data_IF_610291107781
#
_entry.id   IF_610291107781
#
_cell.length_a   1.000
_cell.length_b   1.000
_cell.length_c   1.000
_cell.angle_alpha   90.00
_cell.angle_beta   90.00
_cell.angle_gamma   90.00
#
_symmetry.space_group_name_H-M   'P 1'
#
loop_
_entity.id
_entity.type
_entity.pdbx_description
1 polymer ?
#
# COMPACT_ATOMS: atom_id res chain seq x y z
N UNK A 1 -86.17 6.95 -12.79
CA UNK A 1 -85.50 6.03 -13.27
C UNK A 1 -84.15 6.65 -13.26
N UNK A 2 -82.86 5.60 -12.83
CA UNK A 2 -81.35 5.98 -12.98
C UNK A 2 -81.06 6.19 -14.32
N UNK A 3 -80.11 6.76 -14.47
CA UNK A 3 -79.38 7.16 -15.76
C UNK A 3 -78.47 6.35 -15.59
N UNK A 4 -78.09 5.53 -17.12
CA UNK A 4 -77.09 4.50 -17.09
C UNK A 4 -75.74 5.26 -17.06
N UNK A 5 -74.75 4.20 -16.12
CA UNK A 5 -73.60 5.04 -15.89
C UNK A 5 -72.84 5.67 -16.88
N UNK A 6 -72.62 4.83 -18.53
CA UNK A 6 -72.55 5.31 -19.74
C UNK A 6 -73.12 6.79 -19.90
N UNK A 7 -74.10 7.01 -19.84
CA UNK A 7 -74.34 8.10 -20.27
C UNK A 7 -74.30 9.59 -19.15
N UNK A 8 -74.44 8.86 -17.71
CA UNK A 8 -73.43 9.97 -16.93
C UNK A 8 -72.62 10.57 -17.22
N UNK A 9 -71.55 9.92 -17.18
CA UNK A 9 -69.95 10.44 -17.29
C UNK A 9 -69.95 10.92 -18.65
N UNK A 10 -70.80 10.80 -19.98
CA UNK A 10 -70.67 11.58 -21.12
C UNK A 10 -71.56 12.84 -20.75
N UNK A 11 -72.63 12.93 -20.18
CA UNK A 11 -73.21 14.18 -19.58
C UNK A 11 -72.51 15.22 -18.83
N UNK A 12 -71.43 14.55 -17.78
CA UNK A 12 -70.65 14.93 -16.97
C UNK A 12 -69.22 15.89 -17.75
N UNK A 13 -69.07 14.55 -18.71
CA UNK A 13 -68.29 15.55 -19.73
C UNK A 13 -68.53 16.55 -20.75
N UNK A 14 -69.81 16.94 -20.74
CA UNK A 14 -70.52 18.08 -21.49
C UNK A 14 -70.57 19.01 -20.41
N UNK A 15 -70.36 19.10 -19.17
CA UNK A 15 -71.05 20.03 -18.47
C UNK A 15 -72.45 20.20 -17.78
N UNK A 16 -73.17 19.24 -18.11
CA UNK A 16 -74.74 19.24 -18.35
C UNK A 16 -75.03 18.41 -16.97
N UNK A 17 -74.26 17.99 -16.29
CA UNK A 17 -74.44 16.91 -14.81
C UNK A 17 -73.09 17.19 -14.03
N UNK A 18 -73.00 17.64 -12.76
CA UNK A 18 -72.15 17.42 -11.76
C UNK A 18 -72.07 15.84 -11.06
N UNK A 19 -70.98 15.43 -11.62
CA UNK A 19 -70.45 14.62 -10.73
C UNK A 19 -70.54 14.44 -9.14
N UNK A 20 -71.24 13.75 -8.44
CA UNK A 20 -71.41 13.37 -7.46
C UNK A 20 -70.02 13.17 -6.73
N UNK A 21 -68.84 13.75 -6.25
CA UNK A 21 -67.82 13.07 -6.12
C UNK A 21 -67.99 11.52 -5.04
N UNK A 22 -67.61 10.63 -6.08
CA UNK A 22 -66.78 10.06 -5.89
C UNK A 22 -65.28 10.66 -5.15
N UNK A 23 -64.96 10.15 -4.25
CA UNK A 23 -63.51 10.41 -3.66
C UNK A 23 -62.85 9.20 -4.36
N UNK A 24 -61.82 9.84 -5.28
CA UNK A 24 -60.58 8.59 -5.54
C UNK A 24 -60.20 8.26 -4.18
N UNK A 25 -59.95 7.05 -4.28
CA UNK A 25 -59.01 6.56 -3.13
C UNK A 25 -57.88 6.74 -3.70
N UNK A 26 -57.26 8.58 -3.64
CA UNK A 26 -55.77 8.98 -3.97
C UNK A 26 -55.22 8.07 -2.91
N UNK A 27 -54.60 6.04 -3.45
CA UNK A 27 -53.86 5.90 -2.67
C UNK A 27 -52.73 6.76 -2.25
N UNK A 28 -52.78 7.35 -1.27
CA UNK A 28 -51.51 8.38 -0.73
C UNK A 28 -50.16 7.60 -0.79
N UNK A 29 -49.53 7.00 -2.07
CA UNK A 29 -48.35 6.75 -1.96
C UNK A 29 -47.54 7.99 -1.31
N UNK A 30 -47.92 8.04 -0.20
CA UNK A 30 -46.55 8.47 0.86
C UNK A 30 -45.82 7.51 0.78
N UNK A 31 -44.78 7.86 -0.32
CA UNK A 31 -43.33 7.37 -0.32
C UNK A 31 -43.10 7.97 1.79
N UNK A 32 -42.66 6.79 2.59
CA UNK A 32 -42.71 7.38 3.79
C UNK A 32 -41.17 7.43 3.80
N UNK A 33 -41.32 8.81 3.91
CA UNK A 33 -39.75 9.46 3.84
C UNK A 33 -39.89 9.93 5.63
N UNK A 34 -39.90 9.05 6.22
CA UNK A 34 -39.02 8.59 7.38
C UNK A 34 -38.37 8.08 7.62
N UNK A 35 -37.06 8.17 7.20
CA UNK A 35 -35.43 7.96 7.52
C UNK A 35 -35.32 8.04 9.15
N UNK A 36 -35.72 7.29 9.78
CA UNK A 36 -35.56 7.37 10.47
C UNK A 36 -35.13 6.31 10.85
N UNK A 37 -33.62 6.19 10.90
CA UNK A 37 -32.52 5.20 11.04
C UNK A 37 -32.48 4.93 12.33
N UNK A 38 -32.89 5.56 13.48
CA UNK A 38 -33.26 5.40 14.82
C UNK A 38 -34.67 4.84 15.25
N UNK A 39 -34.25 3.66 15.63
CA UNK A 39 -35.68 3.21 16.28
C UNK A 39 -35.88 3.31 17.41
N UNK A 40 -36.72 4.67 17.63
CA UNK A 40 -36.27 4.68 19.00
C UNK A 40 -37.25 4.12 20.16
N UNK A 41 -38.36 3.52 19.35
CA UNK A 41 -39.36 2.67 19.91
C UNK A 41 -38.68 1.33 20.38
N UNK A 42 -37.81 0.45 19.69
CA UNK A 42 -36.29 -0.39 20.27
C UNK A 42 -35.74 0.17 21.43
N UNK A 43 -35.21 1.59 21.33
CA UNK A 43 -34.37 1.78 22.39
C UNK A 43 -35.10 1.90 24.00
N UNK A 44 -36.19 2.09 24.01
CA UNK A 44 -36.90 2.22 25.03
C UNK A 44 -37.64 0.83 25.87
N UNK A 45 -37.64 0.13 24.65
CA UNK A 45 -37.50 -1.47 24.69
C UNK A 45 -36.93 -2.51 25.61
N UNK A 46 -35.69 -1.61 25.77
CA UNK A 46 -34.66 -2.99 25.51
C UNK A 46 -33.70 -2.54 26.79
N UNK A 47 -34.19 -1.23 27.33
CA UNK A 47 -33.71 -1.03 28.83
C UNK A 47 -32.38 -1.10 28.72
N UNK A 48 -31.83 0.04 27.38
CA UNK A 48 -30.52 0.17 27.64
C UNK A 48 -30.39 1.28 28.95
N UNK A 49 -28.44 1.56 28.61
CA UNK A 49 -27.74 2.41 29.71
C UNK A 49 -28.40 3.55 29.32
N UNK A 50 -28.35 4.65 30.16
CA UNK A 50 -28.89 5.99 30.05
C UNK A 50 -27.54 6.74 28.71
N UNK A 51 -28.03 7.55 27.94
CA UNK A 51 -27.52 7.92 26.44
C UNK A 51 -26.81 7.33 25.19
N UNK A 52 -27.04 5.52 25.22
CA UNK A 52 -27.56 4.74 24.47
C UNK A 52 -28.58 4.27 23.72
N UNK A 53 -27.94 4.32 22.15
CA UNK A 53 -29.21 4.59 21.15
C UNK A 53 -29.12 3.08 20.32
N UNK A 54 -29.88 2.57 19.84
CA UNK A 54 -30.05 1.62 18.72
C UNK A 54 -29.99 2.38 17.47
N UNK A 55 -29.23 2.09 16.52
CA UNK A 55 -29.53 2.82 15.21
C UNK A 55 -28.93 1.84 14.25
N UNK A 56 -29.81 1.59 13.10
CA UNK A 56 -29.78 0.66 11.62
C UNK A 56 -28.41 1.43 11.26
N UNK A 57 -27.71 0.69 10.41
CA UNK A 57 -26.45 0.98 9.71
C UNK A 57 -27.31 0.84 7.98
N UNK A 58 -27.65 2.10 7.83
CA UNK A 58 -28.09 2.05 6.12
C UNK A 58 -27.86 1.26 5.28
N UNK A 59 -26.20 0.77 5.27
CA UNK A 59 -25.36 -0.20 4.56
C UNK A 59 -25.74 -1.45 4.62
N UNK A 60 -26.08 -1.88 6.09
CA UNK A 60 -26.67 -3.45 5.88
C UNK A 60 -27.67 -3.57 6.61
N UNK A 61 -28.62 -2.71 7.20
CA UNK A 61 -29.81 -2.80 7.74
C UNK A 61 -29.26 -3.62 9.43
N UNK A 62 -28.68 -3.68 9.83
CA UNK A 62 -27.67 -3.87 11.12
C UNK A 62 -28.16 -3.44 12.16
N UNK A 63 -28.42 -3.35 13.36
CA UNK A 63 -28.88 -2.17 14.88
C UNK A 63 -26.58 -2.37 15.23
N UNK A 64 -26.70 -1.28 15.49
CA UNK A 64 -25.39 -1.07 16.14
C UNK A 64 -26.00 0.02 17.27
N UNK A 65 -24.82 -0.33 18.26
CA UNK A 65 -25.67 0.82 19.96
C UNK A 65 -24.59 2.10 19.32
N UNK A 66 -25.03 2.94 19.77
CA UNK A 66 -24.12 4.40 19.89
C UNK A 66 -24.10 5.30 21.26
N UNK A 67 -23.62 5.44 21.50
CA UNK A 67 -23.44 6.32 23.49
C UNK A 67 -23.37 7.78 23.09
N UNK A 68 -24.09 8.77 23.04
CA UNK A 68 -23.96 9.91 22.44
C UNK A 68 -23.23 10.85 23.32
N UNK A 69 -22.98 10.51 24.59
CA UNK A 69 -22.08 11.43 25.37
C UNK A 69 -20.44 10.98 25.17
N UNK A 70 -20.52 9.93 24.89
CA UNK A 70 -19.19 9.41 25.13
C UNK A 70 -18.67 9.05 23.13
N UNK A 71 -19.52 9.21 22.58
CA UNK A 71 -19.55 8.72 21.07
C UNK A 71 -18.73 7.52 21.20
N UNK A 72 -19.10 6.80 22.08
CA UNK A 72 -18.68 5.19 21.89
C UNK A 72 -19.54 4.50 21.23
N UNK A 73 -19.71 3.22 20.53
CA UNK A 73 -19.92 2.29 19.58
C UNK A 73 -20.02 0.96 19.75
N UNK A 74 -20.88 0.52 19.64
CA UNK A 74 -20.73 -0.99 19.54
C UNK A 74 -21.79 -1.72 19.47
N UNK A 75 -21.34 -3.28 18.10
CA UNK A 75 -22.16 -4.12 17.71
C UNK A 75 -23.14 -4.96 18.35
N UNK A 76 -23.33 -5.07 19.80
CA UNK A 76 -23.96 -5.52 20.61
C UNK A 76 -24.55 -4.85 21.45
N UNK A 77 -25.44 -5.03 22.27
CA UNK A 77 -26.54 -4.45 23.37
C UNK A 77 -25.37 -4.38 24.08
N UNK A 78 -25.01 -2.99 25.31
CA UNK A 78 -24.10 -2.55 26.21
C UNK A 78 -24.48 -3.60 27.42
N UNK A 79 -25.70 -4.00 27.59
CA UNK A 79 -26.30 -5.00 28.64
C UNK A 79 -25.37 -6.62 28.48
N UNK A 80 -24.98 -7.02 27.27
CA UNK A 80 -24.78 -7.95 27.06
C UNK A 80 -23.31 -8.44 27.46
N UNK A 81 -22.66 -9.02 27.85
CA UNK A 81 -20.85 -9.76 28.32
C UNK A 81 -20.42 -9.47 27.27
N UNK A 82 -20.57 -9.83 26.02
CA UNK A 82 -19.98 -9.96 25.18
C UNK A 82 -19.68 -8.88 23.87
N UNK A 83 -20.20 -7.43 24.73
CA UNK A 83 -20.15 -6.29 23.89
C UNK A 83 -18.64 -5.73 24.12
N UNK A 84 -18.18 -5.08 23.03
CA UNK A 84 -17.47 -4.48 22.76
C UNK A 84 -17.23 -3.46 22.20
N UNK A 85 -16.84 -2.54 23.03
CA UNK A 85 -17.58 -1.10 23.08
C UNK A 85 -15.99 -0.52 22.75
N UNK A 86 -15.81 0.20 21.59
CA UNK A 86 -14.99 1.19 21.05
C UNK A 86 -15.35 1.97 20.61
N UNK A 87 -14.24 3.10 20.07
CA UNK A 87 -14.09 4.01 19.23
C UNK A 87 -14.70 3.99 18.25
N UNK A 88 -15.47 5.16 17.58
CA UNK A 88 -16.07 4.33 15.95
C UNK A 88 -15.10 4.31 15.43
N UNK A 89 -15.06 3.35 14.17
CA UNK A 89 -13.98 2.89 13.31
C UNK A 89 -13.72 4.17 11.92
N UNK A 90 -14.53 5.37 12.02
CA UNK A 90 -14.50 6.52 11.59
C UNK A 90 -12.97 7.42 12.31
N UNK A 91 -13.15 7.78 14.14
CA UNK A 91 -12.19 7.88 14.39
C UNK A 91 -10.44 7.63 14.13
N UNK A 92 -10.84 6.11 14.90
CA UNK A 92 -9.83 5.64 14.63
C UNK A 92 -9.07 5.27 13.35
N UNK A 93 -9.63 5.46 12.19
CA UNK A 93 -9.26 5.84 10.79
C UNK A 93 -8.14 7.01 10.64
N UNK A 94 -9.14 8.16 11.36
CA UNK A 94 -8.56 9.80 11.34
C UNK A 94 -7.15 9.57 11.94
N UNK A 95 -7.06 9.48 13.05
CA UNK A 95 -5.99 9.54 14.44
C UNK A 95 -5.15 8.52 13.03
N UNK A 96 -5.39 7.48 12.88
CA UNK A 96 -4.34 6.44 12.27
C UNK A 96 -3.72 7.46 11.26
N UNK A 97 -4.21 8.10 10.06
CA UNK A 97 -3.56 8.66 9.03
C UNK A 97 -2.81 10.02 9.47
N UNK A 98 -3.08 10.58 10.55
CA UNK A 98 -2.90 11.40 11.24
C UNK A 98 -1.25 11.11 11.90
N UNK A 99 -1.19 9.89 12.46
CA UNK A 99 -0.09 9.29 12.95
C UNK A 99 1.29 9.48 11.63
N UNK A 100 0.41 8.34 10.73
CA UNK A 100 1.22 8.06 9.42
C UNK A 100 1.43 9.38 8.49
N UNK A 101 0.62 10.69 8.34
CA UNK A 101 1.22 11.75 8.08
C UNK A 101 1.94 12.45 8.83
N UNK A 102 2.09 12.38 10.39
CA UNK A 102 3.47 12.98 11.54
C UNK A 102 5.08 11.90 10.89
N UNK A 103 4.74 10.73 10.98
CA UNK A 103 5.61 9.94 10.28
C UNK A 103 6.59 10.16 9.55
N UNK A 104 5.82 10.10 8.33
CA UNK A 104 6.23 10.36 7.13
C UNK A 104 7.10 12.41 6.84
N UNK A 105 6.45 13.13 7.84
CA UNK A 105 6.99 14.46 8.11
C UNK A 105 8.52 14.40 9.17
N UNK A 106 8.37 13.40 9.85
CA UNK A 106 9.71 13.22 10.81
C UNK A 106 10.67 12.15 9.61
N UNK A 107 10.68 11.71 8.96
CA UNK A 107 11.51 11.07 7.91
C UNK A 107 11.90 12.12 6.54
N UNK A 108 11.07 12.88 6.43
CA UNK A 108 11.62 14.35 5.24
C UNK A 108 12.43 15.13 6.14
N UNK A 109 12.19 15.44 7.27
CA UNK A 109 13.46 16.00 8.59
C UNK A 109 14.50 15.48 8.57
N UNK A 110 14.14 13.78 8.79
CA UNK A 110 15.84 13.25 8.94
C UNK A 110 16.26 13.11 7.21
N UNK A 111 15.54 12.90 6.24
CA UNK A 111 16.46 12.93 5.11
C UNK A 111 17.04 14.31 4.50
N UNK A 112 16.52 15.52 4.83
CA UNK A 112 16.86 16.88 5.18
C UNK A 112 17.99 17.13 5.82
N UNK A 113 18.39 16.38 7.18
CA UNK A 113 19.19 16.38 7.63
C UNK A 113 20.48 15.62 7.70
N UNK A 114 20.49 14.28 6.44
CA UNK A 114 21.52 13.52 6.08
C UNK A 114 22.01 14.33 4.90
N UNK A 115 21.30 15.13 4.25
CA UNK A 115 21.78 16.04 3.02
C UNK A 115 23.12 16.75 3.66
N UNK A 116 22.21 17.79 4.91
CA UNK A 116 23.16 18.40 5.51
C UNK A 116 24.47 18.11 5.55
N UNK A 117 24.48 17.03 6.58
CA UNK A 117 25.50 15.96 6.32
C UNK A 117 26.49 15.89 5.42
N UNK A 118 25.85 15.69 4.35
CA UNK A 118 26.44 15.05 2.41
C UNK A 118 27.38 16.73 2.08
N UNK A 119 26.60 17.44 2.38
CA UNK A 119 27.31 18.79 2.32
C UNK A 119 28.26 18.89 2.97
N UNK A 120 28.40 19.26 4.45
CA UNK A 120 29.33 19.55 5.42
C UNK A 120 30.53 18.44 5.29
N UNK A 121 30.38 17.22 4.94
CA UNK A 121 31.51 16.00 4.90
C UNK A 121 32.26 16.58 3.17
N UNK A 122 31.41 17.11 2.12
CA UNK A 122 31.83 17.70 0.65
C UNK A 122 33.14 18.77 1.45
N UNK A 123 32.65 20.09 2.10
CA UNK A 123 33.19 20.62 2.24
C UNK A 123 34.68 20.26 3.36
N UNK A 124 34.53 19.56 3.92
CA UNK A 124 35.70 19.19 4.32
C UNK A 124 36.42 18.53 3.51
N UNK A 125 35.91 17.39 2.68
CA UNK A 125 36.73 16.93 2.04
C UNK A 125 37.43 18.01 0.89
N UNK A 126 36.69 19.30 0.46
CA UNK A 126 37.23 19.96 -0.21
C UNK A 126 38.48 20.36 0.34
N UNK A 127 38.31 21.26 1.87
CA UNK A 127 39.12 21.62 2.61
C UNK A 127 40.35 21.11 2.48
N UNK A 128 40.48 19.16 3.17
CA UNK A 128 41.37 18.49 3.02
C UNK A 128 42.17 18.38 1.53
N UNK A 129 41.60 18.45 0.53
CA UNK A 129 42.50 18.91 -1.02
C UNK A 129 43.04 19.57 -0.92
N UNK A 130 42.44 21.32 -0.68
CA UNK A 130 42.67 21.89 -1.10
C UNK A 130 44.33 21.83 0.12
N UNK A 131 44.63 21.86 0.95
CA UNK A 131 45.56 21.87 2.21
C UNK A 131 46.53 20.79 1.62
N UNK A 132 46.29 19.64 1.17
CA UNK A 132 46.92 18.30 0.42
C UNK A 132 47.47 18.98 -0.56
N UNK A 133 47.07 20.17 -1.89
CA UNK A 133 47.24 20.25 -3.01
C UNK A 133 48.77 21.53 -2.49
N UNK A 134 48.20 22.61 -1.48
CA UNK A 134 48.83 23.68 -1.09
C UNK A 134 50.42 23.14 -0.23
N UNK A 135 50.73 22.15 0.27
CA UNK A 135 51.54 21.34 0.72
C UNK A 135 52.71 20.72 0.16
N UNK A 136 52.28 20.10 -1.34
CA UNK A 136 53.27 19.43 -1.97
C UNK A 136 53.84 20.57 -2.55
N UNK A 137 55.28 20.70 -2.59
CA UNK A 137 56.29 21.40 -3.84
C UNK A 137 56.43 20.18 -4.87
N UNK A 138 55.98 19.46 -5.05
CA UNK A 138 56.92 18.41 -6.22
C UNK A 138 55.89 17.08 -5.98
N UNK A 139 54.49 17.35 -7.21
CA UNK A 139 54.00 15.89 -7.45
C UNK A 139 52.86 15.87 -8.45
N UNK A 140 53.40 16.36 -9.64
CA UNK A 140 52.65 16.11 -11.12
C UNK A 140 53.66 15.53 -12.24
N UNK A 141 54.78 14.71 -11.66
CA UNK A 141 55.92 14.10 -13.09
C UNK A 141 56.28 12.54 -12.57
N UNK A 142 55.85 11.70 -12.12
CA UNK A 142 55.78 10.35 -11.91
C UNK A 142 54.05 9.71 -12.12
N UNK A 143 53.59 9.29 -13.31
CA UNK A 143 53.20 8.28 -13.75
C UNK A 143 53.65 7.97 -14.50
N UNK A 144 54.98 7.20 -14.60
CA UNK A 144 55.52 6.48 -15.66
C UNK A 144 56.91 5.69 -14.91
N UNK A 145 57.00 4.22 -14.97
CA UNK A 145 58.20 3.53 -14.44
C UNK A 145 58.78 3.65 -12.95
N UNK A 146 57.91 2.85 -12.11
CA UNK A 146 58.59 1.36 -10.98
C UNK A 146 58.17 0.62 -11.47
N UNK A 147 59.01 -0.28 -12.43
CA UNK A 147 58.52 -1.37 -12.64
C UNK A 147 59.84 -2.38 -11.40
N UNK A 148 60.68 -1.83 -10.95
CA UNK A 148 61.83 -2.24 -10.47
C UNK A 148 62.31 -1.49 -9.14
N UNK A 149 61.42 -1.15 -8.68
CA UNK A 149 62.24 -0.61 -7.01
C UNK A 149 61.45 -1.13 -6.34
N UNK A 150 61.22 -2.71 -5.70
CA UNK A 150 60.50 -3.55 -5.44
C UNK A 150 60.95 -2.97 -3.79
N UNK A 151 59.42 -3.12 -3.24
CA UNK A 151 59.64 -2.70 -1.57
C UNK A 151 60.12 -3.84 -0.93
N UNK A 152 61.31 -4.06 -0.26
CA UNK A 152 62.00 -4.98 0.39
C UNK A 152 60.98 -5.30 1.67
N UNK A 153 59.65 -4.59 1.90
CA UNK A 153 59.03 -5.52 2.93
C UNK A 153 57.53 -5.79 1.99
N UNK A 154 57.00 -5.77 0.31
CA UNK A 154 56.24 -6.08 -0.31
C UNK A 154 56.06 -8.02 -0.18
N UNK A 155 55.28 -8.39 0.51
CA UNK A 155 55.08 -10.11 0.18
C UNK A 155 55.30 -10.83 -1.52
N UNK A 156 55.01 -9.80 -2.27
CA UNK A 156 54.95 -10.23 -3.81
C UNK A 156 56.96 -9.83 -4.30
N UNK A 157 57.38 -9.26 -3.33
CA UNK A 157 58.98 -9.17 -3.83
C UNK A 157 59.60 -10.56 -3.47
N UNK A 158 58.89 -11.03 -2.45
CA UNK A 158 60.07 -12.13 -1.81
C UNK A 158 59.01 -13.88 -2.46
N UNK A 159 57.82 -13.33 -2.95
CA UNK A 159 57.16 -14.64 -3.41
C UNK A 159 56.91 -14.76 -4.53
N UNK A 160 56.92 -16.13 -4.71
CA UNK A 160 56.97 -16.68 -6.39
C UNK A 160 55.89 -16.85 -7.34
N UNK A 161 54.78 -15.78 -6.66
CA UNK A 161 53.37 -15.69 -7.00
C UNK A 161 53.55 -14.94 -8.57
N UNK A 162 52.58 -15.82 -9.47
CA UNK A 162 52.60 -14.90 -10.61
C UNK A 162 51.92 -13.80 -10.57
N UNK A 163 52.61 -12.63 -10.85
CA UNK A 163 52.12 -11.26 -11.21
C UNK A 163 51.32 -11.17 -12.17
N UNK A 164 49.84 -11.95 -12.07
CA UNK A 164 48.62 -11.70 -12.88
C UNK A 164 48.21 -10.14 -12.93
N UNK A 165 47.41 -10.01 -13.90
CA UNK A 165 46.72 -8.78 -14.28
C UNK A 165 45.38 -9.43 -13.48
N UNK A 166 44.14 -8.51 -12.91
CA UNK A 166 43.04 -8.90 -12.69
C UNK A 166 42.44 -9.88 -12.93
N UNK A 167 42.94 -9.84 -14.40
CA UNK A 167 41.80 -10.63 -15.06
C UNK A 167 42.27 -12.31 -15.36
N UNK A 168 43.45 -12.62 -14.85
CA UNK A 168 44.52 -14.09 -14.46
C UNK A 168 43.62 -14.92 -13.65
N UNK A 169 43.18 -15.91 -14.15
CA UNK A 169 42.45 -16.85 -13.64
C UNK A 169 41.12 -16.53 -13.81
N UNK A 170 40.16 -15.81 -14.45
CA UNK A 170 38.70 -15.36 -14.52
C UNK A 170 38.35 -16.18 -16.09
N UNK A 171 37.39 -17.13 -16.31
CA UNK A 171 37.02 -17.66 -17.35
C UNK A 171 36.65 -16.62 -18.23
N UNK A 172 37.22 -16.40 -19.45
CA UNK A 172 36.75 -15.73 -20.49
C UNK A 172 35.57 -14.75 -20.51
N UNK A 173 35.15 -14.14 -20.76
CA UNK A 173 33.78 -13.63 -21.06
C UNK A 173 32.14 -13.95 -21.08
N UNK A 174 32.89 -15.22 -22.14
CA UNK A 174 31.77 -15.94 -23.07
C UNK A 174 31.81 -17.58 -22.63
N UNK A 175 32.83 -17.74 -21.33
CA UNK A 175 32.86 -19.21 -20.81
C UNK A 175 31.36 -19.22 -19.76
N UNK A 176 31.34 -18.48 -19.06
CA UNK A 176 30.10 -18.61 -17.98
C UNK A 176 28.93 -19.40 -18.19
N UNK A 177 28.64 -20.31 -18.26
CA UNK A 177 27.19 -21.17 -18.95
C UNK A 177 26.46 -19.85 -17.71
N UNK A 178 26.38 -19.06 -17.79
CA UNK A 178 25.01 -18.33 -17.40
C UNK A 178 23.76 -17.87 -18.36
N UNK A 179 22.99 -18.43 -18.19
CA UNK A 179 21.94 -19.15 -19.15
C UNK A 179 21.15 -17.45 -19.48
N UNK A 180 21.58 -16.35 -20.06
CA UNK A 180 21.64 -14.98 -19.89
C UNK A 180 22.16 -14.72 -21.55
N UNK A 181 20.82 -14.43 -22.10
CA UNK A 181 21.45 -14.28 -23.77
C UNK A 181 21.75 -13.06 -23.78
N UNK A 182 23.27 -12.88 -24.23
CA UNK A 182 23.85 -11.97 -24.63
C UNK A 182 23.52 -11.12 -26.18
N UNK A 183 22.32 -11.07 -26.52
CA UNK A 183 21.80 -10.41 -27.72
C UNK A 183 20.79 -9.17 -26.54
N UNK A 184 20.40 -9.54 -25.22
CA UNK A 184 19.32 -8.41 -24.60
C UNK A 184 19.93 -7.51 -24.26
N UNK A 185 20.01 -6.33 -24.62
CA UNK A 185 20.68 -4.78 -24.37
C UNK A 185 20.01 -4.33 -23.33
N UNK A 186 20.12 -4.60 -22.37
CA UNK A 186 18.94 -4.00 -20.78
C UNK A 186 19.81 -4.01 -19.58
N UNK A 187 19.06 -3.67 -18.72
CA UNK A 187 19.18 -3.91 -17.25
C UNK A 187 19.04 -5.45 -17.08
N UNK A 188 20.51 -5.88 -15.95
CA UNK A 188 20.67 -7.36 -15.69
C UNK A 188 19.93 -8.32 -14.91
N UNK A 189 18.31 -7.59 -14.79
CA UNK A 189 17.89 -7.52 -13.67
C UNK A 189 16.62 -7.69 -14.50
N UNK A 190 16.33 -8.38 -15.51
CA UNK A 190 14.65 -8.12 -16.14
C UNK A 190 14.31 -9.68 -15.18
N UNK A 191 13.42 -9.43 -14.70
CA UNK A 191 12.30 -10.26 -14.06
C UNK A 191 12.03 -11.96 -15.16
N UNK A 192 12.83 -12.43 -15.22
CA UNK A 192 13.01 -13.81 -15.78
C UNK A 192 11.48 -14.66 -15.99
N UNK A 193 11.08 -14.98 -17.00
CA UNK A 193 9.56 -15.67 -17.16
C UNK A 193 10.05 -17.25 -16.22
N UNK A 194 9.03 -17.47 -15.61
CA UNK A 194 8.69 -18.89 -14.88
C UNK A 194 8.93 -19.85 -15.76
N UNK A 195 9.89 -21.14 -15.52
CA UNK A 195 9.82 -21.82 -17.03
C UNK A 195 8.35 -22.50 -17.13
N UNK A 196 7.85 -23.41 -18.27
CA UNK A 196 6.80 -23.42 -18.38
C UNK A 196 7.00 -25.11 -17.79
N UNK A 197 5.41 -25.27 -17.29
CA UNK A 197 5.60 -26.64 -16.68
C UNK A 197 5.90 -27.94 -17.17
N UNK A 198 6.32 -28.41 -18.51
CA UNK A 198 6.88 -29.34 -19.23
C UNK A 198 8.63 -29.32 -18.77
N UNK A 199 9.32 -28.05 -18.56
CA UNK A 199 10.35 -27.83 -18.65
C UNK A 199 10.62 -28.55 -17.27
N UNK A 200 9.89 -27.94 -16.00
CA UNK A 200 10.00 -27.92 -14.78
C UNK A 200 10.02 -29.32 -14.77
N UNK A 201 9.08 -30.45 -15.80
CA UNK A 201 8.67 -31.88 -15.64
C UNK A 201 9.82 -32.79 -15.93
N UNK A 202 10.66 -31.88 -17.03
CA UNK A 202 12.08 -32.62 -17.33
C UNK A 202 13.19 -32.83 -16.64
N UNK A 203 13.18 -31.04 -15.67
CA UNK A 203 14.30 -30.81 -14.72
C UNK A 203 14.44 -32.18 -14.16
N UNK A 204 12.99 -31.98 -13.11
CA UNK A 204 12.59 -33.31 -12.14
C UNK A 204 13.16 -34.58 -12.50
N UNK A 205 12.82 -34.77 -13.82
CA UNK A 205 12.68 -36.04 -14.16
C UNK A 205 14.69 -36.82 -14.72
N UNK A 206 15.46 -35.86 -14.69
CA UNK A 206 16.81 -35.73 -14.67
C UNK A 206 16.76 -35.56 -13.14
N UNK A 207 16.67 -36.57 -12.55
CA UNK A 207 17.56 -36.87 -10.91
C UNK A 207 18.33 -36.21 -10.54
N UNK A 208 18.64 -36.01 -9.56
CA UNK A 208 20.17 -35.54 -8.90
C UNK A 208 21.41 -36.39 -9.49
N UNK A 209 21.93 -36.46 -10.23
CA UNK A 209 23.51 -37.24 -10.58
C UNK A 209 24.28 -36.92 -9.51
N UNK A 210 24.38 -37.80 -8.43
CA UNK A 210 25.84 -37.73 -7.82
C UNK A 210 26.89 -37.26 -9.06
N UNK A 211 27.29 -36.59 -8.73
CA UNK A 211 28.69 -35.92 -8.92
C UNK A 211 29.01 -35.05 -7.57
N UNK A 212 29.27 -35.73 -6.36
CA UNK A 212 29.79 -35.41 -5.53
C UNK A 212 30.54 -36.72 -5.49
N UNK A 213 31.78 -37.61 -5.86
CA UNK A 213 32.95 -38.12 -5.40
C UNK A 213 34.00 -38.37 -6.24
N UNK A 214 35.26 -38.36 -6.12
CA UNK A 214 36.48 -38.63 -6.35
C UNK A 214 37.03 -38.05 -7.71
N UNK A 215 37.85 -36.74 -7.73
CA UNK A 215 39.47 -36.94 -7.49
C UNK A 215 39.67 -36.03 -7.18
#
# INVERSE_FOLDING_TARGET
>A
MPLPPALLARLAKRGIVKPAEQEADEEIIAEDYDDNNVDYEATRIENLPPNWYKVFDPACGLPYYWNVETDLVAWLSPNDPTSVITKPAKKIRDRDRDRDRDRDRDRDRDRERDRDRDRDEGRDRDRRKQRREDTAPYSKSKRGRKDDEMDPMDPSAYSDAPRGTWSSGLPKRNEAKTGADTTAAGPLFQQRPYPSPGAVLRANAVGPSDDIICK
#
